data_IF_390259284400
#
_entry.id   IF_390259284400
#
_cell.length_a   1.000
_cell.length_b   1.000
_cell.length_c   1.000
_cell.angle_alpha   90.00
_cell.angle_beta   90.00
_cell.angle_gamma   90.00
#
_symmetry.space_group_name_H-M   'P 1'
#
loop_
_entity.id
_entity.type
_entity.pdbx_description
1 polymer ?
#
# COMPACT_ATOMS: atom_id res chain seq x y z
N UNK A 1 10.98 22.53 0.77
CA UNK A 1 11.57 21.34 0.79
C UNK A 1 10.14 20.49 0.25
N UNK A 2 10.61 19.64 -0.44
CA UNK A 2 9.58 18.49 -0.82
C UNK A 2 9.76 17.32 -0.04
N UNK A 3 8.77 16.97 0.84
CA UNK A 3 8.82 15.79 1.68
C UNK A 3 8.56 14.87 1.08
N UNK A 4 9.29 13.74 1.33
CA UNK A 4 9.62 12.20 1.57
C UNK A 4 8.04 11.61 0.83
N UNK A 5 8.02 10.72 0.07
CA UNK A 5 6.92 10.80 -0.60
C UNK A 5 6.79 8.83 -0.45
N UNK A 6 6.57 8.45 0.13
CA UNK A 6 6.07 6.97 -0.07
C UNK A 6 5.23 5.83 -1.02
N UNK A 7 5.23 5.05 -1.69
CA UNK A 7 4.78 4.11 -2.13
C UNK A 7 4.32 3.12 -1.43
N UNK A 8 3.27 2.87 -0.79
CA UNK A 8 3.25 1.29 -0.01
C UNK A 8 2.11 0.61 -0.86
N UNK A 9 2.45 -0.34 -1.25
CA UNK A 9 2.75 -1.88 -2.57
C UNK A 9 1.64 -2.22 -1.61
N UNK A 10 0.20 -3.42 -2.10
CA UNK A 10 -0.26 -4.47 -0.88
C UNK A 10 -0.35 -5.13 -2.36
N UNK A 11 0.00 -6.48 -2.22
CA UNK A 11 -0.94 -7.63 -3.43
C UNK A 11 -1.86 -8.00 -2.62
N UNK A 12 -2.76 -8.57 -3.08
CA UNK A 12 -3.83 -9.42 -2.68
C UNK A 12 -4.10 -10.44 -4.01
N UNK A 13 -5.29 -11.12 -3.41
CA UNK A 13 -5.91 -12.46 -4.13
C UNK A 13 -6.69 -12.96 -2.85
N UNK A 14 -8.16 -12.23 -3.53
CA UNK A 14 -9.43 -13.04 -2.31
C UNK A 14 -9.04 -12.98 -0.85
N UNK A 15 -8.73 -11.55 -0.34
CA UNK A 15 -7.81 -11.66 0.94
C UNK A 15 -8.73 -11.20 2.32
N UNK A 16 -9.89 -10.80 1.69
CA UNK A 16 -11.15 -11.08 2.48
C UNK A 16 -10.75 -9.60 3.39
N UNK A 17 -10.77 -9.83 4.80
CA UNK A 17 -11.31 -8.74 5.70
C UNK A 17 -9.84 -7.88 5.66
N UNK A 18 -8.49 -8.98 5.54
CA UNK A 18 -7.20 -8.62 5.63
C UNK A 18 -6.88 -7.25 4.68
N UNK A 19 -7.38 -6.93 3.90
CA UNK A 19 -6.97 -6.01 2.61
C UNK A 19 -7.75 -4.47 3.65
N UNK A 20 -8.86 -4.63 3.78
CA UNK A 20 -9.31 -3.52 4.52
C UNK A 20 -8.55 -2.85 6.02
N UNK A 21 -7.97 -4.16 6.56
CA UNK A 21 -7.19 -3.82 7.98
C UNK A 21 -5.78 -3.34 7.63
N UNK A 22 -4.91 -3.58 6.68
CA UNK A 22 -4.04 -3.18 6.40
C UNK A 22 -4.54 -1.67 5.74
N UNK A 23 -4.74 -1.36 4.90
CA UNK A 23 -4.91 -0.39 3.88
C UNK A 23 -5.36 0.95 5.64
N UNK A 24 -5.89 0.30 6.10
CA UNK A 24 -6.53 1.24 7.17
C UNK A 24 -5.50 1.38 8.28
N UNK A 25 -4.18 0.61 8.74
CA UNK A 25 -3.24 0.89 9.19
C UNK A 25 -2.39 2.42 8.45
N UNK A 26 -2.48 1.98 7.37
CA UNK A 26 -1.48 3.44 6.57
C UNK A 26 -1.99 4.66 6.68
N UNK A 27 -3.46 4.37 6.27
CA UNK A 27 -4.46 5.35 6.07
C UNK A 27 -4.51 6.12 7.94
N UNK A 28 -4.49 5.42 9.06
CA UNK A 28 -3.63 5.63 10.28
C UNK A 28 -2.60 6.33 10.73
N UNK A 29 -1.90 6.26 9.55
CA UNK A 29 -0.42 7.48 9.72
C UNK A 29 -0.63 8.54 9.81
N UNK A 30 -0.08 9.41 10.97
CA UNK A 30 -0.02 10.77 10.91
C UNK A 30 0.52 11.33 9.50
N UNK A 31 1.74 10.73 8.92
CA UNK A 31 2.58 11.17 8.10
C UNK A 31 1.15 10.88 6.76
N UNK A 32 1.31 12.03 6.28
CA UNK A 32 0.29 11.51 4.67
C UNK A 32 1.12 11.89 3.69
N UNK A 33 2.24 11.84 3.26
CA UNK A 33 2.68 12.01 1.78
C UNK A 33 2.59 10.94 1.53
N UNK A 34 2.20 9.75 0.76
CA UNK A 34 2.08 8.48 -0.01
C UNK A 34 1.16 7.97 -0.55
N UNK A 35 0.86 7.15 -1.24
CA UNK A 35 -0.06 6.48 -2.04
C UNK A 35 0.23 5.32 -1.81
N UNK A 36 -0.97 4.66 -1.67
CA UNK A 36 -1.33 3.17 -1.69
C UNK A 36 -1.54 2.39 -2.88
N UNK A 37 -0.65 1.76 -3.58
CA UNK A 37 -0.73 0.69 -4.75
C UNK A 37 -1.45 -0.49 -4.08
N UNK A 38 -2.78 -0.72 -4.38
CA UNK A 38 -3.15 -2.41 -4.05
C UNK A 38 -3.44 -2.85 -5.71
N UNK A 39 -2.45 -3.87 -5.71
CA UNK A 39 -2.32 -4.86 -7.09
C UNK A 39 -3.15 -5.90 -6.50
N UNK A 40 -3.82 -6.12 -7.17
CA UNK A 40 -5.16 -7.40 -6.95
C UNK A 40 -4.83 -8.29 -8.42
N UNK A 41 -4.88 -9.47 -8.28
CA UNK A 41 -4.62 -10.34 -9.13
C UNK A 41 -6.19 -10.93 -9.66
N UNK A 42 -6.84 -10.38 -9.08
CA UNK A 42 -8.60 -10.93 -10.07
C UNK A 42 -9.56 -11.73 -8.77
N UNK A 43 -9.48 -10.65 -7.36
CA UNK A 43 -10.25 -10.98 -6.44
C UNK A 43 -11.75 -10.71 -6.76
N UNK A 44 -12.83 -12.28 -6.57
CA UNK A 44 -14.35 -12.12 -6.63
C UNK A 44 -14.46 -12.12 -5.21
N UNK A 45 -14.50 -11.77 -3.66
CA UNK A 45 -14.75 -12.19 -2.46
C UNK A 45 -15.70 -11.11 -1.86
N UNK A 46 -15.71 -9.59 -3.41
CA UNK A 46 -15.69 -8.27 -2.57
C UNK A 46 -15.45 -7.30 -1.96
N UNK A 47 -13.75 -8.12 -1.57
CA UNK A 47 -12.15 -7.27 -0.54
C UNK A 47 -12.32 -6.19 -1.04
N UNK A 48 -12.43 -6.06 -2.33
CA UNK A 48 -11.65 -4.60 -2.75
C UNK A 48 -12.87 -3.54 -2.84
N UNK A 49 -14.25 -4.14 -2.49
CA UNK A 49 -15.45 -2.83 -2.80
C UNK A 49 -15.44 -1.90 -1.11
N UNK A 50 -15.34 -2.72 -0.18
CA UNK A 50 -14.51 -2.57 1.27
C UNK A 50 -13.84 -1.68 1.78
N UNK A 51 -12.81 -0.95 0.22
CA UNK A 51 -11.70 -0.12 0.54
C UNK A 51 -12.61 1.64 0.47
N UNK A 52 -11.89 2.24 1.32
CA UNK A 52 -12.65 3.41 1.66
C UNK A 52 -12.16 4.33 0.00
N UNK A 53 -13.17 5.41 -0.09
CA UNK A 53 -13.01 6.33 -1.11
C UNK A 53 -11.94 7.51 -0.68
N UNK A 54 -10.14 6.87 -0.69
CA UNK A 54 -9.77 8.17 -0.80
C UNK A 54 -8.71 8.15 -1.97
N UNK A 55 -8.60 9.07 -2.28
CA UNK A 55 -7.43 9.70 -3.36
C UNK A 55 -6.46 8.94 -3.48
N UNK A 56 -5.39 8.42 -2.51
CA UNK A 56 -4.57 8.21 -2.59
C UNK A 56 -4.15 6.78 -2.60
N UNK A 57 -5.21 5.75 -2.55
CA UNK A 57 -5.73 4.28 -2.75
C UNK A 57 -5.32 4.28 -4.19
N UNK A 58 -5.30 3.71 -4.97
CA UNK A 58 -5.50 3.02 -6.41
C UNK A 58 -5.38 1.65 -6.40
N UNK A 59 -6.19 1.23 -7.08
CA UNK A 59 -6.34 -0.33 -7.36
C UNK A 59 -5.93 -0.76 -8.74
N UNK A 60 -5.50 -1.43 -8.59
CA UNK A 60 -4.77 -2.29 -10.03
C UNK A 60 -5.70 -3.85 -9.89
N UNK A 61 -6.42 -4.33 -10.86
CA UNK A 61 -6.40 -5.51 -10.93
C UNK A 61 -5.74 -6.47 -12.23
N UNK A 62 -4.73 -7.32 -12.33
CA UNK A 62 -4.09 -7.61 -13.78
C UNK A 62 -3.87 -9.07 -13.07
N UNK A 63 -4.40 -10.63 -13.92
CA UNK A 63 -3.87 -11.84 -13.34
C UNK A 63 -2.65 -11.39 -12.97
N UNK A 64 -1.92 -12.71 -12.09
CA UNK A 64 -0.56 -12.71 -12.12
C UNK A 64 -0.14 -14.32 -11.75
N UNK A 65 1.29 -14.84 -11.83
CA UNK A 65 1.69 -15.75 -11.56
C UNK A 65 1.66 -16.19 -10.17
N UNK A 66 1.64 -15.08 -9.06
CA UNK A 66 2.10 -15.54 -7.48
C UNK A 66 2.62 -14.12 -7.16
N UNK A 67 2.80 -14.21 -6.34
CA UNK A 67 2.96 -13.10 -5.34
C UNK A 67 4.72 -11.76 -5.87
N UNK A 68 5.13 -13.18 -6.69
CA UNK A 68 6.56 -11.91 -7.21
C UNK A 68 6.44 -11.17 -8.03
N UNK A 69 5.58 -12.05 -8.75
CA UNK A 69 4.83 -11.40 -10.21
C UNK A 69 4.16 -10.07 -10.16
N UNK A 70 3.12 -10.45 -9.15
CA UNK A 70 2.76 -9.51 -8.35
C UNK A 70 3.10 -8.23 -7.88
N UNK A 71 4.25 -8.03 -7.54
CA UNK A 71 5.13 -7.02 -6.82
C UNK A 71 5.56 -6.44 -8.03
N UNK A 72 6.10 -7.49 -8.83
CA UNK A 72 6.72 -6.50 -10.45
C UNK A 72 5.86 -5.63 -11.04
N UNK A 73 4.65 -6.24 -11.15
CA UNK A 73 3.27 -5.54 -12.04
C UNK A 73 3.17 -4.15 -10.97
N UNK A 74 3.14 -4.12 -9.55
CA UNK A 74 3.03 -2.98 -8.96
C UNK A 74 4.20 -2.14 -9.06
N UNK A 75 5.37 -2.93 -8.99
CA UNK A 75 6.33 -1.18 -9.15
C UNK A 75 6.06 -0.51 -10.55
N UNK A 76 5.49 -1.05 -11.79
CA UNK A 76 4.79 -0.03 -12.71
C UNK A 76 3.93 0.60 -12.48
N UNK A 77 3.41 1.06 -10.95
CA UNK A 77 2.25 1.90 -11.04
C UNK A 77 2.61 2.46 -9.65
N UNK A 78 4.05 2.42 -9.21
CA UNK A 78 4.58 3.54 -8.22
C UNK A 78 5.20 4.44 -8.66
N UNK A 79 5.08 5.48 -8.15
CA UNK A 79 5.34 6.96 -8.03
C UNK A 79 5.76 7.81 -6.95
N UNK A 80 6.28 7.03 -5.70
CA UNK A 80 6.70 7.61 -4.24
C UNK A 80 8.40 7.38 -4.76
N UNK A 81 9.18 8.06 -3.85
CA UNK A 81 10.60 8.14 -3.92
C UNK A 81 11.02 6.96 -3.44
N UNK A 82 10.23 6.23 -1.99
CA UNK A 82 10.87 4.95 -1.25
C UNK A 82 9.32 4.19 -1.45
N UNK A 83 9.60 2.72 -2.15
CA UNK A 83 8.60 2.20 -1.81
C UNK A 83 8.86 0.96 -1.07
N UNK A 84 7.51 0.54 -0.27
CA UNK A 84 7.10 -0.21 1.23
C UNK A 84 6.06 -1.27 0.37
N UNK A 85 6.83 -2.83 0.61
CA UNK A 85 5.50 -3.73 0.82
C UNK A 85 5.70 -4.37 1.59
N UNK A 86 4.03 -3.91 1.98
CA UNK A 86 2.70 -4.90 3.02
C UNK A 86 2.66 -6.14 2.67
N UNK A 87 2.23 -7.31 3.43
CA UNK A 87 1.69 -8.25 3.20
C UNK A 87 0.12 -8.21 3.59
N UNK A 88 -0.84 -8.22 2.89
CA UNK A 88 -2.18 -8.56 3.00
C UNK A 88 -2.41 -8.60 4.18
N UNK A 89 -2.98 -8.57 5.47
CA UNK A 89 -2.70 -9.19 6.75
C UNK A 89 -1.90 -8.41 7.56
N UNK A 90 -0.56 -8.07 7.00
CA UNK A 90 0.07 -7.18 7.89
C UNK A 90 -0.35 -5.74 8.13
N UNK A 91 0.11 -4.86 9.31
CA UNK A 91 -0.53 -4.05 9.95
C UNK A 91 1.05 -2.95 10.61
N UNK A 92 1.07 -1.83 9.86
CA UNK A 92 2.06 -1.01 10.47
C UNK A 92 2.18 -1.39 11.90
N UNK A 93 3.21 -0.76 12.36
CA UNK A 93 3.60 -0.78 14.25
C UNK A 93 2.71 0.07 14.79
N UNK A 94 2.72 1.06 14.32
CA UNK A 94 1.49 1.95 15.06
C UNK A 94 1.54 3.62 13.96
N UNK A 95 0.92 4.51 14.49
CA UNK A 95 0.19 5.39 13.53
C UNK A 95 2.06 6.67 13.30
N UNK A 96 3.07 6.20 13.62
CA UNK A 96 4.47 6.98 13.55
C UNK A 96 5.17 6.62 12.60
N UNK A 97 5.35 5.14 12.00
CA UNK A 97 6.21 4.43 11.16
C UNK A 97 6.49 5.41 10.21
N UNK A 98 5.62 5.38 8.97
CA UNK A 98 6.09 6.89 7.96
C UNK A 98 6.83 8.01 8.76
N UNK A 99 6.25 9.12 9.46
CA UNK A 99 7.27 9.55 10.24
C UNK A 99 8.08 9.40 10.22
N UNK A 100 8.34 8.56 11.41
CA UNK A 100 10.17 8.41 11.46
C UNK A 100 10.58 7.87 10.58
N UNK A 101 10.15 7.10 9.32
CA UNK A 101 11.20 6.71 8.28
C UNK A 101 11.70 7.68 7.54
N UNK A 102 10.45 9.01 7.15
CA UNK A 102 10.95 10.20 6.82
C UNK A 102 11.41 11.29 7.39
N UNK A 103 11.89 11.09 8.66
CA UNK A 103 13.13 12.02 9.39
C UNK A 103 14.41 11.33 9.74
N UNK A 104 14.28 10.25 9.68
CA UNK A 104 15.34 9.10 9.04
C UNK A 104 15.90 9.39 7.62
N UNK A 105 15.35 9.47 6.95
CA UNK A 105 15.74 9.76 5.41
C UNK A 105 16.04 11.04 4.91
N UNK A 106 15.03 12.33 5.44
CA UNK A 106 15.44 13.35 4.96
C UNK A 106 16.74 13.94 6.05
N UNK A 107 17.80 13.33 6.57
CA UNK A 107 18.73 13.63 7.36
C UNK A 107 20.18 13.29 6.36
N UNK A 108 19.77 12.54 5.47
CA UNK A 108 20.87 11.83 4.69
C UNK A 108 21.07 13.19 3.67
#
# INVERSE_FOLDING_TARGET
>A
MAQISFSIVVVCLNPGEKLLKTVQSVLNQKYGNYEIVVKDGGSTDGSLEQLPADSRIRVYTRPDSGIYDAMNQAMSYVTGQFVQFLNCGDLLHDDMVLERLAAVMERR
#
